data_IF_659089685546
#
_entry.id   IF_659089685546
#
_cell.length_a   1.000
_cell.length_b   1.000
_cell.length_c   1.000
_cell.angle_alpha   90.00
_cell.angle_beta   90.00
_cell.angle_gamma   90.00
#
_symmetry.space_group_name_H-M   'P 1'
#
loop_
_entity.id
_entity.type
_entity.pdbx_description
1 polymer ?
#
# COMPACT_ATOMS: atom_id res chain seq x y z
N UNK A 1 3.86 -2.89 -21.88
CA UNK A 1 4.21 -2.46 -20.86
C UNK A 1 5.24 -2.96 -19.40
N UNK A 2 6.09 -2.00 -19.44
CA UNK A 2 7.35 -2.52 -18.73
C UNK A 2 7.40 -3.09 -17.52
N UNK A 3 5.98 -3.09 -16.92
CA UNK A 3 6.15 -4.40 -16.29
C UNK A 3 6.25 -5.50 -16.47
N UNK A 4 5.75 -6.45 -17.79
CA UNK A 4 5.80 -7.45 -18.08
C UNK A 4 6.90 -8.16 -18.92
N UNK A 5 7.66 -6.85 -18.89
CA UNK A 5 9.21 -7.42 -18.92
C UNK A 5 10.27 -7.27 -17.90
N UNK A 6 9.87 -6.79 -17.06
CA UNK A 6 10.36 -6.71 -15.53
C UNK A 6 11.09 -7.33 -15.07
N UNK A 7 10.06 -9.03 -14.86
CA UNK A 7 10.76 -10.01 -14.07
C UNK A 7 10.28 -10.38 -12.79
N UNK A 8 9.82 -8.81 -12.26
CA UNK A 8 9.51 -8.76 -11.14
C UNK A 8 7.99 -9.69 -10.72
N UNK A 9 8.30 -10.07 -9.44
CA UNK A 9 7.26 -11.30 -9.10
C UNK A 9 5.84 -10.54 -8.52
N UNK A 10 5.09 -10.01 -9.24
CA UNK A 10 3.86 -9.73 -8.72
C UNK A 10 3.43 -11.13 -7.81
N UNK A 11 2.83 -10.11 -6.47
CA UNK A 11 2.12 -10.98 -5.34
C UNK A 11 0.70 -10.37 -5.18
N UNK A 12 -0.20 -11.06 -4.51
CA UNK A 12 -1.07 -10.84 -3.58
C UNK A 12 -0.67 -9.65 -2.33
N UNK A 13 -0.55 -8.54 -2.19
CA UNK A 13 0.04 -7.53 -1.64
C UNK A 13 -0.86 -7.48 -0.09
N UNK A 14 -2.08 -8.09 -0.05
CA UNK A 14 -2.88 -8.11 1.50
C UNK A 14 -4.19 -8.98 0.45
N UNK A 15 -4.92 -9.35 1.57
CA UNK A 15 -6.12 -10.09 2.03
C UNK A 15 -7.19 -9.44 0.72
N UNK A 16 -7.37 -7.94 0.21
CA UNK A 16 -8.56 -7.59 -0.38
C UNK A 16 -7.49 -7.19 -1.70
N UNK A 17 -6.19 -6.97 -1.89
CA UNK A 17 -5.80 -6.34 -3.43
C UNK A 17 -5.37 -7.71 -3.89
N UNK A 18 -5.39 -8.18 -5.27
CA UNK A 18 -5.37 -9.17 -6.02
C UNK A 18 -3.86 -8.97 -6.65
N UNK A 19 -3.05 -7.48 -6.99
CA UNK A 19 -2.33 -7.18 -7.66
C UNK A 19 -1.44 -6.20 -6.91
N UNK A 20 0.15 -6.14 -6.84
CA UNK A 20 0.73 -5.78 -6.27
C UNK A 20 2.16 -6.14 -6.23
N UNK A 21 3.09 -5.66 -5.14
CA UNK A 21 4.15 -5.64 -5.18
C UNK A 21 4.64 -5.75 -3.51
N UNK A 22 5.66 -6.39 -2.94
CA UNK A 22 6.01 -6.24 -2.09
C UNK A 22 7.27 -5.06 -1.28
N UNK A 23 7.43 -4.16 -0.67
CA UNK A 23 8.47 -3.38 -0.89
C UNK A 23 9.72 -4.20 -0.36
N UNK A 24 9.54 -5.30 0.25
CA UNK A 24 10.88 -5.91 0.49
C UNK A 24 11.44 -6.81 -0.67
N UNK A 25 10.49 -7.27 -1.26
CA UNK A 25 10.68 -7.97 -2.74
C UNK A 25 11.03 -7.27 -4.02
N UNK A 26 11.27 -6.07 -3.63
CA UNK A 26 11.89 -4.72 -4.80
C UNK A 26 13.44 -4.44 -4.22
N UNK A 27 13.95 -4.85 -2.39
CA UNK A 27 14.98 -4.28 -2.00
C UNK A 27 14.66 -3.29 -1.08
N UNK A 28 13.53 -2.40 -1.29
CA UNK A 28 13.18 -0.98 -0.57
C UNK A 28 12.91 -1.39 1.41
N UNK A 29 13.38 -2.24 1.77
CA UNK A 29 12.85 -2.44 3.44
C UNK A 29 13.75 -1.51 4.22
N UNK A 30 15.18 -0.87 3.85
CA UNK A 30 15.96 0.28 4.28
C UNK A 30 14.85 1.68 4.09
N UNK A 31 15.00 1.38 2.88
CA UNK A 31 14.04 2.82 2.65
C UNK A 31 12.55 3.51 3.40
N UNK A 32 11.61 2.01 3.70
CA UNK A 32 10.63 1.85 4.19
C UNK A 32 10.78 2.12 5.79
N UNK A 33 11.94 1.40 6.17
CA UNK A 33 12.37 1.69 7.84
C UNK A 33 12.64 3.36 7.75
N UNK A 34 13.59 3.72 7.14
CA UNK A 34 13.68 5.35 7.33
C UNK A 34 12.57 6.31 7.25
N UNK A 35 11.58 5.70 5.80
CA UNK A 35 10.29 6.45 6.13
C UNK A 35 9.67 6.65 7.47
N UNK A 36 9.34 5.17 7.92
CA UNK A 36 8.65 4.73 9.22
C UNK A 36 8.92 5.67 10.47
N UNK A 37 10.42 5.50 10.27
CA UNK A 37 11.35 5.99 11.58
C UNK A 37 11.21 7.73 11.61
N UNK A 38 11.10 8.30 10.48
CA UNK A 38 12.22 9.55 10.26
C UNK A 38 10.83 10.64 9.74
N UNK A 39 9.57 9.85 9.34
CA UNK A 39 8.46 10.97 8.98
C UNK A 39 6.99 10.24 9.47
N UNK A 40 6.83 8.99 9.14
CA UNK A 40 5.44 8.26 9.25
C UNK A 40 5.22 8.39 11.22
N UNK A 41 6.16 7.20 11.78
CA UNK A 41 5.81 7.98 13.64
C UNK A 41 5.75 8.64 14.17
N UNK A 42 6.63 9.99 13.84
CA UNK A 42 6.41 11.30 14.20
C UNK A 42 5.25 11.76 13.84
N UNK A 43 4.63 11.59 12.56
CA UNK A 43 3.42 11.91 12.51
C UNK A 43 2.18 11.38 13.12
N UNK A 44 2.26 10.14 12.94
CA UNK A 44 0.94 9.28 13.89
C UNK A 44 1.21 9.33 15.25
N UNK A 45 2.32 9.72 15.70
CA UNK A 45 2.47 10.23 17.35
C UNK A 45 1.58 11.50 17.74
N UNK A 46 1.90 12.62 17.15
CA UNK A 46 1.72 13.74 16.39
C UNK A 46 -0.03 14.49 16.85
N UNK A 47 -0.39 13.03 15.59
CA UNK A 47 -2.08 13.19 15.46
C UNK A 47 -2.51 12.67 16.18
N UNK A 48 -2.35 11.08 16.46
CA UNK A 48 -3.16 10.09 17.28
C UNK A 48 -2.38 9.88 18.55
N UNK A 49 -2.23 10.94 19.27
CA UNK A 49 -1.45 10.36 20.54
C UNK A 49 -2.30 9.29 21.83
N UNK A 50 -4.00 8.96 21.25
CA UNK A 50 -4.05 8.21 22.07
C UNK A 50 -4.90 6.97 21.67
N UNK A 51 -4.05 6.77 20.10
CA UNK A 51 -4.27 5.78 19.38
C UNK A 51 -3.14 5.13 19.12
N UNK A 52 -1.56 5.67 19.15
CA UNK A 52 -0.48 5.01 18.56
C UNK A 52 0.32 5.50 19.89
N UNK A 53 0.81 4.92 20.04
CA UNK A 53 2.01 4.82 21.06
C UNK A 53 3.50 4.53 19.97
N UNK A 54 4.60 4.49 21.10
CA UNK A 54 5.60 4.15 20.65
C UNK A 54 6.16 2.18 20.46
N UNK A 55 5.37 2.26 21.18
CA UNK A 55 5.72 0.16 21.48
C UNK A 55 4.89 0.05 20.48
N UNK A 56 3.65 0.55 20.02
CA UNK A 56 2.81 0.34 19.13
C UNK A 56 3.16 -0.08 17.61
N UNK A 57 3.90 0.97 17.43
CA UNK A 57 4.44 1.39 15.84
C UNK A 57 5.70 1.09 15.31
N UNK A 58 6.13 -0.17 16.18
CA UNK A 58 7.90 -0.77 15.83
C UNK A 58 8.05 -1.25 14.21
N UNK A 59 6.68 -1.87 13.92
CA UNK A 59 6.95 -2.66 12.95
C UNK A 59 6.41 -2.42 11.37
N UNK A 60 7.01 -2.29 10.37
CA UNK A 60 6.63 -1.65 9.08
C UNK A 60 6.73 -2.72 7.83
N UNK A 61 5.30 -2.54 7.28
CA UNK A 61 5.25 -3.60 6.27
C UNK A 61 4.82 -2.73 4.88
N UNK A 62 5.34 -2.87 3.83
CA UNK A 62 4.55 -1.88 3.09
C UNK A 62 4.93 -2.86 1.57
N UNK A 63 3.74 -2.42 0.87
CA UNK A 63 3.98 -2.98 -0.44
C UNK A 63 2.70 -1.79 -1.45
N UNK A 64 2.96 -2.18 -2.90
CA UNK A 64 2.64 -1.20 -4.15
C UNK A 64 1.23 -2.09 -4.36
N UNK A 65 -0.13 -1.60 -4.41
CA UNK A 65 -1.67 -2.24 -5.13
C UNK A 65 -1.45 -1.62 -6.65
N UNK A 66 -1.66 -2.35 -7.66
CA UNK A 66 -1.86 -2.13 -8.97
C UNK A 66 -3.69 -2.77 -9.07
N UNK A 67 -4.37 -0.98 -9.16
CA UNK A 67 -5.91 -1.38 -10.07
C UNK A 67 -5.35 -1.63 -11.46
N UNK A 68 -6.70 -2.50 -11.67
CA UNK A 68 -6.83 -2.76 -13.30
C UNK A 68 -7.92 -2.39 -12.98
N UNK A 69 -8.59 -1.25 -14.69
CA UNK A 69 -9.83 -1.05 -14.69
C UNK A 69 -10.59 -2.28 -15.49
N UNK A 70 -9.97 -2.91 -16.61
CA UNK A 70 -10.74 -3.69 -17.55
C UNK A 70 -10.81 -4.82 -16.40
N UNK A 71 -9.92 -5.58 -15.63
CA UNK A 71 -9.65 -6.83 -14.78
C UNK A 71 -10.75 -6.84 -14.05
N UNK A 72 -11.01 -5.35 -13.22
CA UNK A 72 -12.32 -5.52 -11.75
C UNK A 72 -13.64 -5.42 -12.97
N UNK A 73 -13.69 -5.19 -13.93
CA UNK A 73 -15.18 -5.28 -14.41
C UNK A 73 -15.57 -6.30 -15.83
N UNK A 74 -14.65 -7.16 -15.51
CA UNK A 74 -14.85 -8.12 -16.86
C UNK A 74 -15.17 -9.82 -16.10
N UNK A 75 -15.09 -9.86 -14.78
CA UNK A 75 -15.34 -10.95 -14.07
C UNK A 75 -17.22 -10.54 -13.50
N UNK A 76 -17.45 -11.04 -13.49
CA UNK A 76 -18.63 -11.14 -12.43
C UNK A 76 -18.45 -12.51 -11.14
N UNK A 77 -18.00 -11.96 -9.86
CA UNK A 77 -17.98 -12.24 -8.36
C UNK A 77 -16.85 -12.84 -7.87
N UNK A 78 -15.75 -12.23 -8.66
CA UNK A 78 -14.34 -12.95 -7.63
C UNK A 78 -13.73 -11.94 -7.23
N UNK A 79 -13.59 -10.07 -7.98
CA UNK A 79 -12.90 -9.40 -6.96
C UNK A 79 -13.74 -9.11 -6.17
N UNK A 80 -13.77 -9.68 -4.94
CA UNK A 80 -14.46 -9.56 -4.07
C UNK A 80 -14.08 -7.73 -3.88
N UNK A 81 -15.37 -7.03 -3.88
CA UNK A 81 -15.94 -5.87 -3.44
C UNK A 81 -15.02 -5.13 -2.18
N UNK A 82 -14.54 -4.18 -2.75
CA UNK A 82 -13.76 -3.65 -1.49
C UNK A 82 -14.82 -3.74 -0.26
N UNK A 83 -15.18 -4.57 0.89
CA UNK A 83 -15.94 -4.42 1.58
C UNK A 83 -15.61 -4.05 2.63
N UNK A 84 -15.99 -3.26 3.82
CA UNK A 84 -15.56 -2.90 4.88
C UNK A 84 -14.69 -3.77 5.75
N UNK A 85 -13.44 -3.21 5.72
CA UNK A 85 -12.49 -4.20 6.61
C UNK A 85 -11.49 -2.99 7.75
N UNK A 86 -10.75 -3.75 8.72
CA UNK A 86 -9.59 -3.38 8.95
C UNK A 86 -8.42 -3.69 8.50
N UNK A 87 -7.66 -2.92 8.36
CA UNK A 87 -5.76 -3.54 8.36
C UNK A 87 -5.28 -4.40 9.53
N UNK A 88 -4.72 -5.02 9.56
CA UNK A 88 -3.42 -5.64 10.64
C UNK A 88 -2.64 -4.63 10.82
N UNK A 89 -3.11 -3.62 11.18
CA UNK A 89 -1.64 -2.33 11.51
C UNK A 89 -2.40 -1.45 12.47
N UNK A 90 -1.91 -0.91 13.18
CA UNK A 90 -2.41 0.42 14.29
C UNK A 90 -2.50 1.04 13.42
N UNK A 91 -1.69 1.76 12.72
CA UNK A 91 -1.99 3.40 11.50
C UNK A 91 -1.78 2.22 10.39
N UNK A 92 -2.61 2.05 9.32
CA UNK A 92 -2.32 2.50 7.52
C UNK A 92 -1.82 4.10 7.16
N UNK A 93 -0.81 4.10 6.49
CA UNK A 93 -0.76 5.09 4.94
C UNK A 93 -1.00 4.74 3.95
N UNK A 94 -1.74 5.55 3.16
CA UNK A 94 -2.02 5.19 1.71
C UNK A 94 -1.85 6.51 0.75
N UNK A 95 -1.10 5.91 -0.34
CA UNK A 95 0.04 7.45 -0.68
C UNK A 95 -0.65 6.79 -2.10
N UNK A 96 -0.92 7.64 -2.76
CA UNK A 96 -1.18 7.97 -4.39
C UNK A 96 -0.09 8.19 -4.83
N UNK A 97 0.16 7.27 -5.94
CA UNK A 97 1.33 6.79 -6.75
C UNK A 97 1.92 7.97 -7.85
N UNK A 98 -0.11 7.65 -8.25
CA UNK A 98 -0.38 8.59 -9.97
C UNK A 98 -1.21 9.48 -9.43
N UNK A 99 -1.39 10.67 -10.51
CA UNK A 99 -2.25 11.92 -10.73
C UNK A 99 -3.38 11.19 -10.73
N UNK A 100 -4.46 11.61 -10.33
CA UNK A 100 -5.83 11.80 -10.96
C UNK A 100 -6.34 12.18 -12.12
N UNK A 101 -7.03 11.10 -13.16
CA UNK A 101 -7.40 11.35 -14.73
C UNK A 101 -7.14 13.07 -14.36
N UNK A 102 -7.87 13.44 -13.81
CA UNK A 102 -8.32 15.18 -13.79
C UNK A 102 -6.83 15.77 -13.87
N UNK A 103 -5.85 15.43 -13.14
CA UNK A 103 -4.67 16.22 -13.21
C UNK A 103 -3.86 16.13 -13.87
N UNK A 104 -3.81 14.64 -14.80
CA UNK A 104 -2.46 14.45 -15.54
C UNK A 104 -2.82 15.52 -16.64
N UNK A 105 -4.19 15.93 -17.32
CA UNK A 105 -4.29 17.20 -18.23
C UNK A 105 -4.10 18.23 -18.19
N UNK A 106 -3.04 18.92 -17.23
CA UNK A 106 -2.82 20.17 -16.69
C UNK A 106 -1.48 20.20 -17.29
#
# INVERSE_FOLDING_TARGET
>A
DHYDSSGIPSRRPNTKNRYGFLLKDLGFQSLLQRLGDEILRPIALTMFPQNASLADIQEDYGFVVRYHPTKETTTNNEQHQLRPHADASVITVNICLEPSENESAL
#
